data_IF_634033993836
#
_entry.id   IF_634033993836
#
_cell.length_a   1.000
_cell.length_b   1.000
_cell.length_c   1.000
_cell.angle_alpha   90.00
_cell.angle_beta   90.00
_cell.angle_gamma   90.00
#
_symmetry.space_group_name_H-M   'P 1'
#
loop_
_entity.id
_entity.type
_entity.pdbx_description
1 polymer ?
#
# COMPACT_ATOMS: atom_id res chain seq x y z
N UNK A 1 46.56 56.04 -14.48
CA UNK A 1 45.20 55.22 -14.28
C UNK A 1 45.06 54.65 -13.62
N UNK A 2 45.53 53.11 -14.75
CA UNK A 2 44.75 52.12 -14.21
C UNK A 2 46.05 51.35 -13.18
N UNK A 3 47.04 51.73 -12.40
CA UNK A 3 47.37 51.48 -11.26
C UNK A 3 46.89 51.52 -10.23
N UNK A 4 46.59 53.34 -10.25
CA UNK A 4 45.72 53.92 -8.97
C UNK A 4 44.53 52.90 -8.85
N UNK A 5 43.79 53.02 -9.84
CA UNK A 5 42.41 52.24 -9.76
C UNK A 5 42.46 50.46 -9.02
N UNK A 6 43.58 49.90 -9.34
CA UNK A 6 44.04 48.51 -8.98
C UNK A 6 44.37 49.07 -7.14
N UNK A 7 44.95 50.16 -6.88
CA UNK A 7 45.10 50.00 -5.55
C UNK A 7 44.14 50.58 -4.91
N UNK A 8 43.21 51.44 -5.27
CA UNK A 8 41.93 51.62 -4.57
C UNK A 8 40.91 50.21 -4.40
N UNK A 9 40.81 49.46 -5.34
CA UNK A 9 40.25 47.98 -5.14
C UNK A 9 40.88 47.78 -4.73
N UNK A 10 42.47 46.85 -3.99
CA UNK A 10 42.85 46.10 -3.50
C UNK A 10 42.72 46.49 -1.92
N UNK A 11 42.91 48.69 -1.29
CA UNK A 11 42.16 48.85 -0.19
C UNK A 11 40.76 48.78 0.14
N UNK A 12 39.86 48.72 -0.80
CA UNK A 12 38.23 48.23 -0.63
C UNK A 12 38.75 46.72 -0.15
N UNK A 13 39.22 46.57 -0.66
CA UNK A 13 39.30 44.53 -0.32
C UNK A 13 40.14 44.08 1.23
N UNK A 14 41.05 44.78 0.69
CA UNK A 14 42.23 43.95 1.77
C UNK A 14 41.74 43.65 2.79
N UNK A 15 41.34 44.69 4.34
CA UNK A 15 40.63 44.12 5.39
C UNK A 15 39.63 43.46 5.69
N UNK A 16 38.95 42.96 4.58
CA UNK A 16 37.18 42.68 4.32
C UNK A 16 38.29 40.66 4.92
N UNK A 17 37.36 40.37 5.99
CA UNK A 17 38.02 39.17 6.45
C UNK A 17 36.55 38.28 5.96
N UNK A 18 36.40 38.30 4.39
CA UNK A 18 35.84 36.54 3.77
C UNK A 18 36.17 36.36 2.51
N UNK A 19 35.93 34.90 2.06
CA UNK A 19 36.82 33.86 1.42
C UNK A 19 36.47 34.47 -0.21
N UNK A 20 35.46 35.13 -0.54
CA UNK A 20 35.64 36.21 -1.79
C UNK A 20 36.15 37.37 -1.55
N UNK A 21 36.46 38.15 -0.16
CA UNK A 21 37.26 39.18 -0.19
C UNK A 21 39.08 39.01 -0.80
N UNK A 22 38.79 37.17 -0.19
CA UNK A 22 40.55 36.50 0.12
C UNK A 22 40.61 36.22 -1.58
N UNK A 23 39.65 35.95 -2.10
CA UNK A 23 39.90 35.20 -3.70
C UNK A 23 39.93 36.31 -4.93
N UNK A 24 39.11 37.62 -4.43
CA UNK A 24 39.23 38.70 -5.63
C UNK A 24 40.98 39.25 -5.13
N UNK A 25 41.41 39.59 -4.10
CA UNK A 25 42.56 39.32 -4.23
C UNK A 25 43.65 38.63 -4.33
N UNK A 26 43.41 38.12 -4.03
CA UNK A 26 44.32 36.57 -4.80
C UNK A 26 44.42 37.16 -6.59
N UNK A 27 43.65 36.78 -7.05
CA UNK A 27 43.31 37.36 -8.68
C UNK A 27 43.91 38.69 -8.64
N UNK A 28 43.51 39.47 -8.38
CA UNK A 28 44.24 41.14 -8.56
C UNK A 28 45.69 40.84 -7.95
N UNK A 29 45.98 40.29 -7.37
CA UNK A 29 47.69 40.13 -6.85
C UNK A 29 48.02 39.26 -7.90
N UNK A 30 47.27 38.12 -8.56
CA UNK A 30 48.24 37.15 -9.92
C UNK A 30 48.08 37.60 -11.07
N UNK A 31 46.84 38.61 -11.50
CA UNK A 31 47.06 39.61 -12.61
C UNK A 31 48.07 40.87 -12.59
N UNK A 32 48.68 41.33 -11.89
CA UNK A 32 49.92 42.37 -11.52
C UNK A 32 51.00 41.60 -11.16
N UNK A 33 51.01 40.63 -10.83
CA UNK A 33 52.64 39.78 -11.00
C UNK A 33 53.12 38.88 -11.75
N UNK A 34 53.39 39.73 -12.99
CA UNK A 34 53.96 39.13 -14.26
C UNK A 34 54.93 38.53 -14.10
N UNK A 35 55.85 38.34 -14.83
CA UNK A 35 57.59 37.83 -14.98
C UNK A 35 58.56 38.86 -14.95
N UNK A 36 58.44 39.79 -15.51
CA UNK A 36 59.16 41.11 -15.50
C UNK A 36 59.39 41.73 -14.08
N UNK A 37 57.79 41.57 -13.76
CA UNK A 37 57.68 42.10 -12.23
C UNK A 37 58.57 41.16 -10.86
N UNK A 38 58.49 39.98 -11.16
CA UNK A 38 58.42 39.24 -10.09
C UNK A 38 59.77 38.55 -9.78
N UNK A 39 60.78 38.41 -11.20
CA UNK A 39 62.06 37.55 -10.47
C UNK A 39 63.01 38.91 -10.47
N UNK A 40 62.33 40.11 -10.58
CA UNK A 40 63.36 41.17 -10.05
C UNK A 40 62.71 41.99 -8.94
N UNK A 41 63.92 41.62 -7.86
CA UNK A 41 63.62 42.04 -6.00
C UNK A 41 62.92 43.18 -6.14
N UNK A 42 63.82 44.30 -6.41
CA UNK A 42 63.58 45.66 -6.39
C UNK A 42 62.20 46.09 -7.20
N UNK A 43 61.71 45.53 -8.48
CA UNK A 43 60.72 45.99 -8.90
C UNK A 43 59.38 45.45 -8.15
N UNK A 44 59.74 43.91 -7.74
CA UNK A 44 58.73 43.75 -6.87
C UNK A 44 58.44 44.72 -5.59
N UNK A 45 59.36 44.92 -4.65
CA UNK A 45 58.96 46.03 -3.32
C UNK A 45 58.67 47.19 -3.97
N UNK A 46 59.04 47.66 -5.05
CA UNK A 46 58.81 49.24 -5.49
C UNK A 46 57.15 48.96 -5.98
N UNK A 47 56.78 47.69 -6.64
CA UNK A 47 55.16 47.62 -6.71
C UNK A 47 54.24 47.34 -5.45
N UNK A 48 55.07 46.45 -4.53
CA UNK A 48 54.01 46.18 -3.28
C UNK A 48 54.01 47.64 -2.47
N UNK A 49 55.16 48.71 -2.60
CA UNK A 49 54.97 50.00 -1.72
C UNK A 49 53.56 50.65 -2.45
N UNK A 50 53.53 50.78 -3.96
CA UNK A 50 52.56 51.60 -4.64
C UNK A 50 51.36 50.79 -4.49
N UNK A 51 51.28 49.49 -4.32
CA UNK A 51 49.98 48.97 -3.83
C UNK A 51 49.53 48.86 -2.99
N UNK A 52 50.33 49.49 -1.72
CA UNK A 52 50.14 49.27 -0.31
C UNK A 52 49.89 47.70 0.08
N UNK A 53 50.60 46.77 -0.46
CA UNK A 53 50.41 45.26 0.18
C UNK A 53 51.49 44.49 0.73
N UNK A 54 51.70 43.54 1.16
CA UNK A 54 53.27 43.06 1.59
C UNK A 54 53.81 42.46 0.10
N UNK A 55 55.64 42.45 0.00
CA UNK A 55 56.36 41.66 -1.09
C UNK A 55 55.69 40.45 -1.18
N UNK A 56 55.59 39.44 -0.32
CA UNK A 56 55.44 38.71 -0.02
C UNK A 56 53.60 37.82 -0.89
N UNK A 57 52.86 38.84 -0.64
CA UNK A 57 51.54 38.52 -1.61
C UNK A 57 51.79 38.42 -2.82
N UNK A 58 52.45 39.58 -3.32
CA UNK A 58 52.83 39.63 -4.76
C UNK A 58 53.62 38.08 -5.54
N UNK A 59 54.62 37.47 -4.30
CA UNK A 59 55.38 36.44 -4.78
C UNK A 59 54.45 34.87 -4.85
N UNK A 60 52.99 35.60 -3.74
CA UNK A 60 52.19 33.94 -3.51
C UNK A 60 51.09 34.35 -5.06
N UNK A 61 51.10 35.53 -5.60
CA UNK A 61 50.52 36.23 -6.62
C UNK A 61 51.30 35.50 -7.93
N UNK A 62 52.31 35.74 -8.31
CA UNK A 62 53.04 35.39 -9.46
C UNK A 62 53.37 33.66 -9.15
N UNK A 63 52.98 32.93 -8.15
CA UNK A 63 53.24 31.43 -7.98
C UNK A 63 51.20 30.71 -8.69
N UNK A 64 50.36 31.68 -7.98
CA UNK A 64 49.17 31.32 -8.85
C UNK A 64 49.24 31.79 -10.47
N UNK A 65 49.46 32.73 -10.79
CA UNK A 65 49.50 33.09 -12.13
C UNK A 65 50.18 32.09 -12.91
N UNK A 66 51.76 31.54 -12.27
CA UNK A 66 52.25 30.39 -13.51
C UNK A 66 51.74 28.75 -13.34
N UNK A 67 51.28 28.75 -12.24
CA UNK A 67 50.08 28.14 -11.97
C UNK A 67 48.87 28.02 -12.69
N UNK A 68 48.26 29.01 -13.04
CA UNK A 68 47.27 29.15 -14.04
C UNK A 68 47.42 28.85 -15.54
N UNK A 69 48.70 29.99 -15.76
CA UNK A 69 48.88 29.89 -17.13
C UNK A 69 49.07 28.35 -17.70
N UNK A 70 50.18 27.73 -16.91
CA UNK A 70 50.60 26.01 -17.01
C UNK A 70 49.43 25.01 -16.55
N UNK A 71 47.94 24.81 -16.33
CA UNK A 71 47.61 24.42 -15.89
C UNK A 71 46.63 24.30 -17.43
N UNK A 72 46.37 22.93 -17.67
CA UNK A 72 45.26 22.36 -18.54
C UNK A 72 43.70 23.47 -18.88
N UNK A 73 43.13 23.94 -17.87
CA UNK A 73 42.47 25.00 -17.50
C UNK A 73 42.79 25.91 -17.41
N UNK A 74 43.56 26.68 -17.40
CA UNK A 74 44.10 28.18 -18.32
C UNK A 74 42.98 29.37 -17.26
N UNK A 75 42.39 28.80 -16.08
CA UNK A 75 41.49 29.54 -15.36
C UNK A 75 42.10 30.49 -14.23
N UNK A 76 41.78 31.81 -14.03
CA UNK A 76 41.86 31.74 -13.16
C UNK A 76 41.01 32.02 -11.80
N UNK A 77 39.83 31.58 -12.40
CA UNK A 77 38.68 30.94 -11.31
C UNK A 77 38.99 29.80 -11.05
N UNK A 78 39.31 28.79 -11.61
CA UNK A 78 39.80 27.38 -11.20
C UNK A 78 40.55 27.05 -10.00
N UNK A 79 40.52 26.97 -9.37
CA UNK A 79 41.41 26.82 -8.01
C UNK A 79 40.69 25.11 -7.50
N UNK A 80 41.53 24.13 -8.01
CA UNK A 80 41.31 22.96 -6.91
C UNK A 80 41.64 22.87 -5.45
N UNK A 81 40.82 22.82 -4.66
CA UNK A 81 40.89 22.77 -3.46
C UNK A 81 41.98 21.58 -3.08
N UNK A 82 43.42 21.68 -2.63
CA UNK A 82 43.69 20.26 -2.40
C UNK A 82 43.38 19.27 -1.87
N UNK A 83 43.12 18.27 -2.06
CA UNK A 83 42.36 17.09 -1.36
C UNK A 83 43.46 16.79 -0.28
N UNK A 84 43.21 16.45 0.86
CA UNK A 84 43.51 16.18 2.19
C UNK A 84 44.08 14.75 2.05
N UNK A 85 45.75 14.63 2.66
CA UNK A 85 46.26 13.81 2.42
C UNK A 85 45.54 12.57 3.08
N UNK A 86 44.42 12.36 4.01
CA UNK A 86 44.15 11.80 4.41
C UNK A 86 42.02 11.20 3.72
N UNK A 87 42.18 11.50 2.58
CA UNK A 87 40.79 11.43 1.46
C UNK A 87 41.10 10.04 1.44
N UNK A 88 39.90 9.38 0.92
CA UNK A 88 39.93 8.13 0.33
C UNK A 88 40.46 8.85 -0.97
N UNK A 89 41.28 7.11 -1.23
CA UNK A 89 41.51 6.89 -2.61
C UNK A 89 40.23 6.57 -4.04
N UNK A 90 40.52 6.94 -5.15
CA UNK A 90 39.36 6.90 -6.13
C UNK A 90 38.93 5.22 -6.20
N UNK A 91 40.27 4.62 -6.04
CA UNK A 91 39.96 2.73 -5.96
C UNK A 91 39.30 2.66 -4.96
N UNK A 92 39.58 2.89 -3.58
CA UNK A 92 38.99 2.70 -2.56
C UNK A 92 37.32 2.57 -2.66
N UNK A 93 36.65 4.09 -3.41
CA UNK A 93 35.52 4.58 -3.27
C UNK A 93 34.99 3.89 -4.55
N UNK A 94 35.64 3.00 -5.21
CA UNK A 94 34.99 2.21 -6.34
C UNK A 94 34.68 0.94 -5.67
N UNK A 95 35.78 0.18 -5.12
CA UNK A 95 35.55 -1.00 -4.37
C UNK A 95 34.39 -1.14 -3.57
N UNK A 96 34.23 0.03 -2.57
CA UNK A 96 32.72 0.12 -1.83
C UNK A 96 31.68 0.33 -2.52
N UNK A 97 31.54 1.28 -4.00
CA UNK A 97 30.44 1.26 -4.39
C UNK A 97 29.85 0.03 -4.87
N UNK A 98 30.86 -0.58 -5.68
CA UNK A 98 30.80 -1.88 -6.18
C UNK A 98 30.21 -3.05 -5.37
N UNK A 99 30.40 -3.34 -3.96
CA UNK A 99 30.30 -3.67 -2.89
C UNK A 99 29.09 -3.58 -2.50
N UNK A 100 28.91 -2.50 -2.23
CA UNK A 100 27.26 -1.94 -2.66
C UNK A 100 26.15 -2.44 -3.04
N UNK A 101 26.24 -2.69 -4.11
CA UNK A 101 26.04 -3.33 -5.38
C UNK A 101 25.55 -5.12 -5.62
N UNK A 102 26.11 -5.13 -4.77
CA UNK A 102 26.52 -7.32 -4.82
C UNK A 102 24.92 -7.84 -4.27
N UNK A 103 24.96 -8.79 -5.12
CA UNK A 103 23.41 -9.41 -4.57
C UNK A 103 23.16 -9.97 -3.53
N UNK A 104 24.01 -10.37 -2.54
CA UNK A 104 23.92 -10.54 -1.14
C UNK A 104 24.22 -9.20 -0.35
N UNK A 105 24.33 -8.06 -0.49
CA UNK A 105 24.10 -6.81 0.11
C UNK A 105 22.87 -5.99 -0.41
N UNK A 106 22.65 -5.61 -1.48
CA UNK A 106 21.50 -4.87 -1.84
C UNK A 106 20.80 -6.13 -3.38
N UNK A 107 20.02 -5.87 -3.15
CA UNK A 107 18.56 -6.08 -4.51
C UNK A 107 17.90 -4.87 -4.98
N UNK A 108 17.96 -5.28 -6.78
CA UNK A 108 17.34 -4.18 -7.38
C UNK A 108 16.30 -4.65 -7.25
N UNK A 109 15.05 -3.43 -7.39
CA UNK A 109 13.43 -3.58 -7.44
C UNK A 109 12.93 -3.54 -8.57
N UNK A 110 12.33 -4.63 -8.89
CA UNK A 110 11.70 -5.06 -10.41
C UNK A 110 10.35 -4.06 -10.35
N UNK A 111 10.50 -3.23 -10.02
CA UNK A 111 8.83 -2.22 -10.26
C UNK A 111 10.26 -0.85 -10.96
N UNK A 112 9.46 -0.71 -12.19
CA UNK A 112 9.67 0.07 -13.44
C UNK A 112 9.38 1.67 -12.72
N UNK A 113 8.83 1.92 -11.56
CA UNK A 113 8.43 3.26 -11.62
C UNK A 113 9.28 3.42 -10.20
N UNK A 114 9.90 2.53 -9.36
CA UNK A 114 11.08 2.36 -8.87
C UNK A 114 12.72 3.27 -9.44
N UNK A 115 12.34 3.96 -9.90
CA UNK A 115 13.77 4.86 -10.54
C UNK A 115 14.31 6.04 -9.78
N UNK A 116 15.59 5.69 -9.24
CA UNK A 116 16.17 7.11 -8.53
C UNK A 116 16.44 7.85 -9.86
N UNK A 117 16.64 9.23 -9.76
CA UNK A 117 17.20 10.46 -10.57
C UNK A 117 18.37 11.52 -9.89
N UNK A 118 19.28 11.86 -10.04
CA UNK A 118 20.20 12.42 -9.86
C UNK A 118 20.45 13.56 -11.03
N UNK A 119 20.37 14.95 -10.98
CA UNK A 119 21.04 15.70 -12.02
C UNK A 119 22.36 16.16 -11.87
N UNK A 120 23.00 15.73 -13.34
CA UNK A 120 24.68 15.86 -13.09
C UNK A 120 24.89 17.47 -13.54
N UNK A 121 23.73 17.57 -14.47
CA UNK A 121 24.08 19.10 -15.36
C UNK A 121 22.43 19.87 -15.81
N UNK A 122 22.44 20.81 -16.20
CA UNK A 122 21.50 21.51 -16.75
C UNK A 122 20.62 20.85 -17.45
N UNK A 123 19.72 20.19 -17.24
CA UNK A 123 18.69 19.40 -18.12
C UNK A 123 19.43 17.69 -18.39
N UNK A 124 20.23 17.63 -17.53
CA UNK A 124 21.00 16.01 -17.42
C UNK A 124 21.09 15.10 -16.69
N UNK A 125 20.02 14.14 -16.36
CA UNK A 125 19.93 13.80 -15.11
C UNK A 125 20.51 12.05 -15.47
N UNK A 126 20.67 11.55 -14.77
CA UNK A 126 21.11 9.80 -14.03
C UNK A 126 20.05 9.12 -13.79
N UNK A 127 19.39 7.99 -14.36
CA UNK A 127 18.61 7.46 -13.80
C UNK A 127 19.20 6.55 -13.64
N UNK A 128 18.88 5.43 -12.41
CA UNK A 128 18.97 4.44 -11.60
C UNK A 128 18.25 3.60 -11.38
N UNK A 129 17.89 2.17 -11.29
CA UNK A 129 16.65 1.19 -10.72
C UNK A 129 17.27 1.21 -9.19
N UNK A 130 16.12 1.35 -8.51
CA UNK A 130 16.20 1.52 -7.12
C UNK A 130 16.87 -0.06 -5.96
N UNK A 131 17.29 0.33 -5.16
CA UNK A 131 18.34 -1.03 -4.50
C UNK A 131 17.98 -0.81 -3.30
N UNK A 132 17.58 -1.97 -2.76
CA UNK A 132 17.40 -2.49 -1.60
C UNK A 132 17.87 -3.44 -0.77
N UNK A 133 18.42 -2.80 0.28
CA UNK A 133 19.04 -3.25 1.80
C UNK A 133 18.68 -4.51 2.17
N UNK A 134 19.07 -5.49 2.06
CA UNK A 134 19.07 -7.11 2.98
C UNK A 134 19.26 -6.88 4.32
N UNK A 135 20.43 -6.17 4.40
CA UNK A 135 21.33 -6.20 6.08
C UNK A 135 21.21 -4.61 6.48
N UNK A 136 21.30 -4.75 7.96
CA UNK A 136 21.62 -3.29 8.29
C UNK A 136 23.39 -2.54 7.55
N UNK A 137 23.54 -1.38 7.72
CA UNK A 137 24.25 -0.85 7.03
C UNK A 137 25.79 -1.05 8.39
N UNK A 138 25.58 -1.63 9.06
CA UNK A 138 26.60 -1.95 10.39
C UNK A 138 27.09 -3.47 9.97
N UNK A 139 26.46 -4.29 9.76
CA UNK A 139 26.25 -5.28 9.31
C UNK A 139 26.89 -5.27 7.89
N UNK A 140 26.86 -4.90 6.67
CA UNK A 140 27.39 -4.60 5.59
C UNK A 140 28.55 -4.20 5.94
N UNK A 141 29.21 -3.41 6.44
CA UNK A 141 30.50 -2.75 6.94
C UNK A 141 31.25 -3.49 7.48
N UNK A 142 30.52 -4.30 8.31
CA UNK A 142 30.98 -5.84 9.23
C UNK A 142 31.80 -6.78 8.09
N UNK A 143 30.93 -7.02 7.40
CA UNK A 143 30.63 -8.11 6.02
C UNK A 143 31.95 -7.38 5.12
N UNK A 144 31.84 -6.00 4.55
CA UNK A 144 32.73 -5.61 3.84
C UNK A 144 34.61 -5.31 4.72
N UNK A 145 34.45 -4.97 5.90
CA UNK A 145 35.85 -5.69 6.59
C UNK A 145 36.25 -7.10 6.48
N UNK A 146 35.64 -7.87 6.90
CA UNK A 146 35.88 -9.57 6.75
C UNK A 146 36.47 -10.17 5.23
N UNK A 147 35.86 -9.37 4.16
CA UNK A 147 36.51 -9.51 2.72
C UNK A 147 37.34 -8.33 2.04
N UNK A 148 37.88 -7.78 2.80
CA UNK A 148 38.96 -6.73 2.20
C UNK A 148 39.37 -6.25 3.80
N UNK A 149 40.47 -6.72 4.44
CA UNK A 149 40.89 -6.76 5.69
C UNK A 149 42.01 -5.40 5.47
N UNK A 150 42.52 -5.07 4.15
CA UNK A 150 44.09 -4.36 3.96
C UNK A 150 42.62 -3.02 3.68
N UNK A 151 42.19 -2.91 3.32
CA UNK A 151 40.94 -1.26 3.47
C UNK A 151 40.96 -0.65 4.58
N UNK A 152 41.85 0.32 4.87
CA UNK A 152 41.89 1.07 6.24
C UNK A 152 40.43 1.73 5.98
N UNK A 153 39.32 1.91 6.48
CA UNK A 153 37.81 2.52 5.92
C UNK A 153 37.21 2.10 7.22
N UNK A 154 36.70 3.23 7.81
CA UNK A 154 35.71 3.62 8.94
C UNK A 154 34.34 3.54 8.75
N UNK A 155 33.42 3.15 9.12
CA UNK A 155 32.28 2.91 9.32
C UNK A 155 31.42 4.12 8.43
N UNK A 156 31.45 5.31 9.10
CA UNK A 156 30.98 6.97 8.45
C UNK A 156 31.33 7.25 7.23
N UNK A 157 32.67 6.74 7.09
CA UNK A 157 33.33 6.96 5.36
C UNK A 157 32.51 6.61 4.61
N UNK A 158 32.71 4.99 4.72
CA UNK A 158 32.27 3.75 4.13
C UNK A 158 30.50 4.21 3.78
N UNK A 159 29.66 4.21 4.99
CA UNK A 159 28.32 4.91 4.84
C UNK A 159 28.33 5.90 3.66
N UNK A 160 29.25 7.21 3.77
CA UNK A 160 29.16 8.17 2.93
C UNK A 160 29.34 7.89 1.04
N UNK A 161 30.07 6.77 0.97
CA UNK A 161 30.28 6.14 -0.37
C UNK A 161 29.18 5.41 -0.09
N UNK A 162 27.60 5.19 -0.22
CA UNK A 162 26.69 4.74 -0.60
C UNK A 162 25.93 4.98 -1.64
N UNK A 163 26.12 4.46 -2.28
CA UNK A 163 25.18 5.09 -3.99
C UNK A 163 23.83 5.40 -3.34
N UNK A 164 23.13 6.83 -4.32
CA UNK A 164 21.87 7.21 -4.11
C UNK A 164 20.78 6.80 -4.12
N UNK A 165 20.77 5.50 -5.19
CA UNK A 165 19.77 4.75 -5.30
C UNK A 165 19.87 3.65 -5.05
N UNK A 166 20.53 3.38 -3.52
CA UNK A 166 20.97 2.06 -2.44
C UNK A 166 19.92 3.10 -1.30
N UNK A 167 18.90 2.07 -1.18
CA UNK A 167 18.22 2.40 0.22
C UNK A 167 17.83 1.36 1.10
N UNK A 168 17.31 1.73 2.39
CA UNK A 168 17.16 0.63 3.14
C UNK A 168 15.72 -0.23 2.81
N UNK A 169 15.25 -0.95 3.24
CA UNK A 169 14.24 -1.90 3.26
C UNK A 169 13.22 -1.40 3.93
N UNK A 170 11.99 -0.70 3.39
CA UNK A 170 10.41 -0.88 4.56
C UNK A 170 9.84 -1.73 4.29
N UNK A 171 8.94 -2.24 5.08
CA UNK A 171 8.23 -2.98 5.90
C UNK A 171 6.97 -3.87 4.22
N UNK A 172 7.28 -2.74 3.08
CA UNK A 172 6.35 -2.99 1.95
C UNK A 172 7.27 -3.63 1.05
N UNK A 173 8.20 -3.41 1.10
CA UNK A 173 9.82 -3.96 0.47
C UNK A 173 9.76 -5.52 0.81
N UNK A 174 9.53 -6.24 2.07
CA UNK A 174 9.61 -7.00 2.79
C UNK A 174 8.58 -7.98 2.29
N UNK A 175 7.57 -7.83 1.15
CA UNK A 175 6.41 -8.06 0.96
C UNK A 175 7.36 -8.72 -1.11
N UNK A 176 7.54 -9.85 -1.10
CA UNK A 176 8.36 -10.13 -2.06
C UNK A 176 7.76 -10.69 -3.50
N UNK A 177 6.47 -11.30 -2.60
CA UNK A 177 5.22 -11.58 -4.07
C UNK A 177 3.89 -11.26 -3.82
N UNK A 178 3.06 -10.41 -4.67
CA UNK A 178 2.10 -9.68 -4.68
C UNK A 178 1.40 -10.45 -6.02
N UNK A 179 1.94 -11.37 -6.39
CA UNK A 179 1.53 -11.80 -8.16
C UNK A 179 0.04 -12.77 -7.57
N UNK A 180 -1.01 -12.55 -8.28
CA UNK A 180 -2.23 -13.06 -8.23
C UNK A 180 -2.19 -14.15 -8.20
N UNK A 181 -1.57 -15.18 -8.33
CA UNK A 181 -1.43 -16.45 -8.10
C UNK A 181 -0.92 -17.05 -6.22
N UNK A 182 0.22 -16.48 -6.18
CA UNK A 182 0.85 -16.80 -4.45
C UNK A 182 -0.39 -15.99 -3.65
N UNK A 183 -1.43 -14.62 -4.23
CA UNK A 183 -2.33 -14.25 -3.24
C UNK A 183 -3.28 -15.12 -3.01
N UNK A 184 -3.85 -15.64 -4.49
CA UNK A 184 -5.02 -16.70 -4.02
C UNK A 184 -4.69 -18.22 -3.78
N UNK A 185 -3.72 -18.71 -3.88
CA UNK A 185 -2.78 -19.54 -3.16
C UNK A 185 -2.85 -19.56 -1.58
N UNK A 186 -2.43 -18.57 -1.25
CA UNK A 186 -2.67 -18.05 0.12
C UNK A 186 -3.96 -17.96 0.98
N UNK A 187 -4.84 -17.38 -0.58
CA UNK A 187 -6.38 -17.57 0.48
C UNK A 187 -7.14 -19.21 0.36
N UNK A 188 -6.70 -19.83 -0.90
CA UNK A 188 -7.14 -21.17 -0.86
C UNK A 188 -6.71 -21.96 0.32
N UNK A 189 -5.43 -22.40 0.94
CA UNK A 189 -4.61 -22.46 1.76
C UNK A 189 -5.01 -22.18 3.28
N UNK A 190 -5.57 -20.97 3.13
CA UNK A 190 -6.28 -20.61 5.06
C UNK A 190 -7.31 -21.19 4.65
N UNK A 191 -8.32 -21.26 3.53
CA UNK A 191 -9.77 -22.05 3.50
C UNK A 191 -9.77 -23.50 3.54
N UNK A 192 -8.87 -24.25 3.36
CA UNK A 192 -8.67 -25.29 2.98
C UNK A 192 -8.46 -26.22 4.37
N UNK A 193 -7.15 -24.75 4.98
CA UNK A 193 -6.66 -25.51 6.80
C UNK A 193 -7.53 -24.97 7.70
N UNK A 194 -8.73 -23.85 7.35
CA UNK A 194 -9.83 -24.29 8.82
C UNK A 194 -10.50 -25.01 8.20
N UNK A 195 -11.01 -25.37 6.70
CA UNK A 195 -11.72 -26.77 6.66
C UNK A 195 -11.24 -27.55 7.92
N UNK A 196 -10.09 -28.23 7.22
CA UNK A 196 -8.86 -28.86 8.04
C UNK A 196 -9.40 -28.94 9.50
N UNK A 197 -8.94 -27.53 10.27
CA UNK A 197 -9.28 -27.42 11.97
C UNK A 197 -10.71 -27.94 12.27
N UNK A 198 -11.67 -27.36 11.16
CA UNK A 198 -13.18 -28.16 11.76
C UNK A 198 -13.18 -29.45 11.87
N UNK A 199 -12.79 -30.40 10.96
CA UNK A 199 -12.79 -31.76 10.98
C UNK A 199 -12.00 -32.12 12.05
N UNK A 200 -10.48 -31.73 12.09
CA UNK A 200 -10.11 -31.77 13.75
C UNK A 200 -10.91 -31.67 14.87
N UNK A 201 -11.67 -30.68 14.61
CA UNK A 201 -12.41 -30.27 15.91
C UNK A 201 -13.63 -31.46 16.33
N UNK A 202 -14.11 -32.09 15.24
CA UNK A 202 -15.16 -32.89 15.06
C UNK A 202 -14.56 -34.30 15.34
N UNK A 203 -14.08 -34.74 14.52
CA UNK A 203 -12.91 -36.27 14.89
C UNK A 203 -12.43 -36.52 16.15
N UNK A 204 -12.19 -35.64 16.60
CA UNK A 204 -11.02 -35.68 17.64
C UNK A 204 -9.60 -36.18 17.30
N UNK A 205 -9.05 -36.19 16.27
CA UNK A 205 -8.47 -36.96 16.00
C UNK A 205 -6.71 -36.19 15.83
N UNK A 206 -5.80 -36.34 17.20
CA UNK A 206 -4.95 -35.06 17.01
C UNK A 206 -3.46 -35.62 16.59
N UNK A 207 -3.25 -36.52 15.67
CA UNK A 207 -2.22 -37.18 15.01
C UNK A 207 -1.68 -36.46 13.46
N UNK A 208 -2.70 -35.48 13.04
CA UNK A 208 -2.61 -34.82 12.06
C UNK A 208 -2.05 -33.56 12.43
N UNK A 209 -0.78 -33.53 11.60
CA UNK A 209 -0.46 -31.63 11.33
C UNK A 209 -1.45 -30.27 10.75
N UNK A 210 -1.44 -29.24 11.36
CA UNK A 210 -2.06 -28.15 10.54
C UNK A 210 -0.52 -27.26 10.78
N UNK A 211 -0.95 -26.96 9.66
CA UNK A 211 0.12 -25.82 8.82
C UNK A 211 0.03 -24.49 9.38
N UNK A 212 1.09 -24.27 9.94
CA UNK A 212 0.42 -22.07 9.69
C UNK A 212 0.65 -21.68 8.73
N UNK A 213 2.12 -22.04 7.46
CA UNK A 213 2.05 -21.59 6.32
C UNK A 213 2.44 -22.32 5.03
N UNK A 214 2.20 -21.79 3.85
CA UNK A 214 2.63 -22.87 2.62
C UNK A 214 4.00 -22.94 2.64
N UNK A 215 4.90 -22.28 3.55
CA UNK A 215 6.57 -22.75 2.77
C UNK A 215 6.88 -23.82 4.26
N UNK A 216 5.63 -23.83 4.74
CA UNK A 216 5.74 -25.41 6.15
C UNK A 216 5.69 -26.40 5.30
N UNK A 217 4.13 -26.40 4.48
CA UNK A 217 3.53 -27.40 3.83
C UNK A 217 4.42 -27.80 2.53
N UNK A 218 5.05 -27.25 1.83
CA UNK A 218 5.93 -27.26 0.63
C UNK A 218 7.27 -27.77 1.60
N UNK A 219 8.09 -27.55 2.63
CA UNK A 219 9.29 -27.84 3.27
C UNK A 219 8.39 -29.34 3.77
N UNK A 220 7.59 -29.61 4.01
CA UNK A 220 7.05 -30.98 4.62
C UNK A 220 6.71 -32.02 3.54
N UNK A 221 6.43 -31.95 2.52
CA UNK A 221 5.96 -32.23 1.16
C UNK A 221 7.62 -32.68 0.36
N UNK A 222 8.77 -31.79 0.69
CA UNK A 222 9.67 -32.13 -0.41
C UNK A 222 10.87 -32.48 0.21
N UNK A 223 11.89 -32.86 -0.35
CA UNK A 223 13.20 -33.68 0.09
C UNK A 223 13.79 -32.64 1.25
N UNK A 224 14.52 -33.12 1.80
CA UNK A 224 15.55 -32.49 3.09
C UNK A 224 16.69 -31.99 2.06
N UNK A 225 16.66 -31.07 2.33
CA UNK A 225 17.86 -30.26 1.93
C UNK A 225 19.34 -30.42 2.12
N UNK A 226 19.90 -30.67 1.30
CA UNK A 226 21.73 -31.22 1.42
C UNK A 226 22.02 -30.28 2.42
N UNK A 227 23.26 -31.11 3.15
CA UNK A 227 23.86 -30.25 3.89
C UNK A 227 25.01 -29.40 3.57
N UNK A 228 25.13 -29.38 1.97
CA UNK A 228 26.16 -28.29 1.53
C UNK A 228 25.35 -27.34 0.56
N UNK A 229 24.18 -27.58 0.53
CA UNK A 229 22.95 -26.41 -0.18
C UNK A 229 21.99 -25.99 0.35
N UNK A 230 21.63 -24.89 0.81
CA UNK A 230 20.48 -24.18 1.55
C UNK A 230 19.30 -23.93 0.31
N UNK A 231 19.30 -25.01 -0.62
CA UNK A 231 18.34 -24.93 -1.41
C UNK A 231 18.01 -26.33 -1.41
N UNK A 232 16.24 -26.99 -2.14
CA UNK A 232 15.89 -28.03 -2.39
C UNK A 232 16.38 -28.18 -3.77
N UNK A 233 16.08 -29.88 -4.34
CA UNK A 233 16.65 -29.81 -5.79
C UNK A 233 15.59 -29.73 -6.65
N UNK A 234 15.77 -28.99 -8.06
CA UNK A 234 15.26 -28.37 -9.05
C UNK A 234 14.15 -29.67 -9.26
N UNK A 235 14.68 -30.69 -9.55
CA UNK A 235 13.75 -32.27 -9.45
C UNK A 235 12.34 -32.27 -8.47
N UNK A 236 13.23 -32.13 -7.60
CA UNK A 236 11.70 -31.62 -6.43
C UNK A 236 11.21 -30.54 -6.39
N UNK A 237 11.25 -29.77 -6.93
CA UNK A 237 10.20 -28.28 -7.14
C UNK A 237 9.50 -28.41 -8.58
N UNK A 238 10.15 -29.58 -9.72
CA UNK A 238 9.22 -29.37 -10.95
C UNK A 238 8.44 -30.93 -10.17
N UNK A 239 8.43 -31.24 -9.20
CA UNK A 239 7.87 -32.45 -8.77
C UNK A 239 7.45 -33.65 -9.58
N UNK A 240 8.97 -34.34 -10.17
CA UNK A 240 9.53 -35.14 -10.69
C UNK A 240 10.34 -36.34 -10.08
N UNK A 241 10.41 -35.88 -8.75
CA UNK A 241 10.92 -37.16 -7.85
C UNK A 241 9.81 -37.47 -6.97
N UNK A 242 9.86 -39.20 -7.41
CA UNK A 242 9.21 -39.83 -6.47
C UNK A 242 9.25 -40.29 -5.24
N UNK A 243 9.83 -39.90 -4.11
CA UNK A 243 10.08 -39.96 -3.07
C UNK A 243 9.36 -38.57 -2.29
N UNK A 244 9.11 -37.68 -2.75
CA UNK A 244 8.52 -36.18 -2.37
C UNK A 244 7.18 -35.92 -3.47
N UNK A 245 6.39 -35.37 -2.83
CA UNK A 245 5.17 -34.50 -3.56
C UNK A 245 4.06 -34.72 -2.56
N UNK A 246 2.85 -35.07 -3.25
CA UNK A 246 1.31 -34.97 -2.54
C UNK A 246 1.51 -36.02 -1.41
N UNK A 247 2.18 -37.21 -2.07
CA UNK A 247 2.01 -38.81 -1.16
C UNK A 247 2.93 -38.62 0.50
N UNK A 248 3.09 -37.12 0.62
CA UNK A 248 3.55 -37.23 2.07
C UNK A 248 2.84 -36.36 2.61
N UNK A 249 1.70 -35.74 2.32
CA UNK A 249 0.64 -34.95 2.86
C UNK A 249 -0.54 -35.94 3.35
N UNK A 250 -0.60 -36.50 4.80
CA UNK A 250 -1.60 -36.95 4.84
C UNK A 250 -2.69 -36.45 4.95
N UNK A 251 -3.97 -36.89 3.82
CA UNK A 251 -5.39 -36.34 3.89
C UNK A 251 -5.80 -37.12 4.89
N UNK A 252 -7.38 -36.06 5.45
CA UNK A 252 -8.18 -36.61 6.70
C UNK A 252 -9.20 -37.70 5.91
N UNK A 253 -10.00 -38.43 6.31
CA UNK A 253 -11.10 -38.83 5.56
C UNK A 253 -12.37 -38.34 5.47
N UNK A 254 -12.70 -37.00 6.27
CA UNK A 254 -13.20 -36.38 5.87
C UNK A 254 -12.89 -34.80 4.87
N UNK A 255 -11.48 -35.01 4.28
CA UNK A 255 -11.00 -34.43 2.93
C UNK A 255 -11.18 -35.23 1.72
N UNK A 256 -11.62 -36.70 1.99
CA UNK A 256 -11.78 -37.36 0.17
C UNK A 256 -12.68 -37.73 0.36
N UNK A 257 -14.01 -37.33 1.18
CA UNK A 257 -15.27 -37.64 0.95
C UNK A 257 -15.72 -36.61 0.19
N UNK A 258 -16.81 -37.33 -0.93
CA UNK A 258 -17.12 -36.68 -1.76
C UNK A 258 -18.55 -35.95 -1.27
N UNK A 259 -18.87 -36.02 -0.39
CA UNK A 259 -19.73 -35.50 -0.03
C UNK A 259 -20.06 -34.06 0.00
N UNK A 260 -21.05 -33.32 -0.38
CA UNK A 260 -21.57 -31.92 -0.83
C UNK A 260 -20.98 -30.77 -0.32
N UNK A 261 -20.08 -30.55 0.61
CA UNK A 261 -19.55 -29.84 1.43
C UNK A 261 -18.65 -28.93 0.26
N UNK A 262 -19.36 -27.38 0.17
CA UNK A 262 -18.80 -26.57 -0.50
C UNK A 262 -18.03 -25.87 0.00
N UNK A 263 -16.54 -25.73 0.00
CA UNK A 263 -15.71 -24.64 0.68
C UNK A 263 -15.56 -23.57 -0.44
N UNK A 264 -16.11 -22.40 -0.28
CA UNK A 264 -16.19 -20.59 -0.06
C UNK A 264 -14.45 -20.29 -0.31
N UNK A 265 -13.66 -19.65 -1.39
CA UNK A 265 -12.46 -19.09 -0.93
C UNK A 265 -12.35 -18.02 -2.14
N UNK A 266 -11.77 -17.09 -1.94
CA UNK A 266 -11.68 -15.38 -2.20
C UNK A 266 -10.76 -16.01 -3.71
N UNK A 267 -10.98 -15.49 -4.49
CA UNK A 267 -10.68 -15.45 -5.97
C UNK A 267 -10.70 -13.73 -6.72
N UNK A 268 -9.56 -13.28 -7.29
CA UNK A 268 -9.37 -12.63 -8.02
C UNK A 268 -10.11 -12.06 -9.10
N UNK A 269 -11.18 -11.34 -9.66
CA UNK A 269 -11.15 -11.37 -11.03
C UNK A 269 -11.04 -9.64 -12.22
N UNK A 270 -10.78 -10.04 -13.41
CA UNK A 270 -10.39 -8.98 -14.05
C UNK A 270 -12.33 -8.15 -14.03
N UNK A 271 -12.29 -7.35 -13.87
CA UNK A 271 -13.56 -6.29 -14.46
C UNK A 271 -13.42 -5.51 -14.92
N UNK A 272 -14.20 -4.88 -15.58
CA UNK A 272 -14.44 -3.50 -16.51
C UNK A 272 -14.63 -2.22 -15.23
N UNK A 273 -13.85 -1.45 -14.64
CA UNK A 273 -14.27 -0.64 -14.07
C UNK A 273 -14.63 0.65 -14.90
N UNK A 274 -15.48 1.86 -14.65
CA UNK A 274 -15.88 2.73 -15.11
C UNK A 274 -15.44 3.98 -14.45
N UNK A 275 -14.06 4.34 -15.37
CA UNK A 275 -13.25 5.76 -14.29
C UNK A 275 -13.88 6.97 -14.59
N UNK A 276 -13.95 7.56 -13.81
CA UNK A 276 -14.24 9.40 -14.28
C UNK A 276 -14.75 9.62 -15.87
N UNK A 277 -16.14 9.58 -16.39
CA UNK A 277 -15.60 9.48 -18.02
C UNK A 277 -16.47 8.49 -18.76
N UNK A 278 -16.62 7.91 -19.91
CA UNK A 278 -16.87 6.82 -20.73
C UNK A 278 -15.30 5.85 -20.95
N UNK A 279 -14.33 6.19 -20.12
CA UNK A 279 -12.79 5.64 -20.13
C UNK A 279 -13.11 3.90 -19.15
N UNK A 280 -13.04 2.82 -19.78
CA UNK A 280 -13.35 1.24 -19.03
C UNK A 280 -11.92 1.45 -18.63
N UNK A 281 -11.48 0.88 -17.76
CA UNK A 281 -10.38 0.29 -17.35
C UNK A 281 -10.57 -1.38 -16.69
N UNK A 282 -9.91 -2.39 -17.25
CA UNK A 282 -9.86 -3.51 -16.58
C UNK A 282 -8.34 -3.71 -15.34
N UNK A 283 -9.13 -3.53 -14.32
CA UNK A 283 -8.85 -3.84 -12.73
C UNK A 283 -9.42 -5.04 -12.22
N UNK A 284 -7.70 -5.98 -11.94
CA UNK A 284 -7.99 -6.86 -11.17
C UNK A 284 -8.40 -6.27 -9.57
N UNK A 285 -9.82 -7.19 -9.34
CA UNK A 285 -10.76 -7.07 -8.12
C UNK A 285 -10.98 -7.87 -7.70
N UNK A 286 -11.21 -8.51 -6.06
CA UNK A 286 -11.67 -9.23 -5.23
C UNK A 286 -13.24 -9.10 -5.30
N UNK A 287 -13.54 -9.69 -5.39
CA UNK A 287 -15.32 -9.30 -5.50
C UNK A 287 -15.90 -9.89 -4.54
N UNK A 288 -15.58 -8.96 -3.03
CA UNK A 288 -16.48 -9.08 -2.06
C UNK A 288 -17.84 -8.12 -2.52
N UNK A 289 -18.48 -8.64 -2.25
CA UNK A 289 -20.42 -7.61 -2.89
C UNK A 289 -20.92 -8.49 -1.59
N UNK A 290 -21.71 -7.04 -1.06
CA UNK A 290 -23.09 -7.59 0.32
C UNK A 290 -23.92 -6.84 -0.08
N UNK A 291 -25.13 -8.07 0.29
CA UNK A 291 -26.48 -6.95 -0.16
C UNK A 291 -26.94 -6.50 0.93
N UNK A 292 -27.69 -5.56 0.61
CA UNK A 292 -28.25 -4.36 1.58
C UNK A 292 -29.54 -4.11 0.90
N UNK A 293 -30.58 -5.21 1.85
CA UNK A 293 -32.11 -4.74 1.57
C UNK A 293 -32.63 -3.47 2.32
N UNK A 294 -33.30 -2.88 2.43
CA UNK A 294 -33.80 -2.20 3.05
C UNK A 294 -35.26 -1.61 3.21
N UNK A 295 -35.94 -1.68 4.09
CA UNK A 295 -37.52 -1.75 4.13
C UNK A 295 -37.26 -0.35 5.04
N UNK A 296 -38.82 0.49 4.85
CA UNK A 296 -38.79 1.40 5.93
C UNK A 296 -40.54 0.77 6.11
N UNK A 297 -40.27 0.91 7.57
CA UNK A 297 -41.78 0.78 8.54
C UNK A 297 -42.25 1.59 8.65
N UNK A 298 -43.22 1.89 8.73
CA UNK A 298 -44.39 2.99 9.51
C UNK A 298 -45.49 1.97 10.39
N UNK A 299 -45.61 2.11 11.48
CA UNK A 299 -46.37 1.20 12.29
C UNK A 299 -47.15 2.11 13.38
N UNK A 300 -48.37 1.58 13.65
CA UNK A 300 -48.86 2.66 15.09
C UNK A 300 -48.35 2.42 16.44
N UNK A 301 -48.05 2.99 16.75
CA UNK A 301 -47.06 2.52 18.46
C UNK A 301 -47.60 1.73 19.46
N UNK A 302 -46.72 0.56 20.07
CA UNK A 302 -47.47 -0.35 20.73
C UNK A 302 -46.83 0.19 22.41
N UNK A 303 -47.76 0.40 23.09
CA UNK A 303 -47.67 0.70 24.76
C UNK A 303 -46.74 -0.08 25.14
N UNK A 304 -46.52 -1.31 25.26
CA UNK A 304 -45.89 -1.81 25.76
C UNK A 304 -44.22 -1.60 25.75
N UNK A 305 -43.94 -1.42 23.82
CA UNK A 305 -42.74 -1.36 23.59
C UNK A 305 -41.98 -0.40 23.44
N UNK A 306 -42.79 1.07 22.72
CA UNK A 306 -42.87 2.44 22.74
C UNK A 306 -43.16 3.34 23.84
N UNK A 307 -43.64 2.97 24.44
CA UNK A 307 -44.42 3.56 26.17
C UNK A 307 -45.31 4.50 25.84
N UNK A 308 -45.73 4.59 24.18
CA UNK A 308 -46.99 5.45 23.97
C UNK A 308 -47.78 4.69 23.12
N UNK A 309 -49.56 4.77 23.60
CA UNK A 309 -50.22 4.17 22.77
C UNK A 309 -50.63 4.38 21.50
N UNK A 310 -51.41 3.90 20.52
CA UNK A 310 -51.85 4.53 19.50
C UNK A 310 -53.16 4.63 19.38
N UNK A 311 -54.24 5.40 19.59
CA UNK A 311 -55.98 5.26 19.46
C UNK A 311 -56.46 5.71 18.06
N UNK A 312 -57.54 5.40 17.76
CA UNK A 312 -58.17 5.90 16.38
C UNK A 312 -58.61 7.21 16.71
N UNK A 313 -58.25 8.34 17.93
CA UNK A 313 -58.88 9.56 18.36
C UNK A 313 -57.17 10.64 17.60
N UNK A 314 -56.34 9.81 18.10
CA UNK A 314 -54.87 10.51 18.53
C UNK A 314 -53.79 9.44 18.27
N UNK A 315 -53.63 8.96 16.53
CA UNK A 315 -53.04 8.16 15.76
C UNK A 315 -51.28 8.54 16.42
N UNK A 316 -50.85 7.39 16.35
CA UNK A 316 -49.46 8.10 16.64
C UNK A 316 -48.13 7.20 15.70
N UNK A 317 -47.66 7.32 14.68
CA UNK A 317 -47.46 6.73 13.40
C UNK A 317 -45.62 6.94 14.06
N UNK A 318 -44.92 5.36 14.17
CA UNK A 318 -43.63 5.47 14.16
C UNK A 318 -42.97 5.22 13.15
N UNK A 319 -42.47 5.19 12.88
CA UNK A 319 -41.00 5.33 11.52
C UNK A 319 -39.95 4.62 11.84
N UNK A 320 -39.81 2.95 11.21
CA UNK A 320 -38.54 2.25 11.65
C UNK A 320 -37.57 2.11 10.01
N UNK A 321 -36.51 2.18 10.07
CA UNK A 321 -35.67 1.60 9.16
C UNK A 321 -34.26 0.21 8.90
N UNK A 322 -34.97 -0.45 8.77
CA UNK A 322 -34.39 -2.05 8.86
C UNK A 322 -33.26 -2.01 7.45
N UNK A 323 -32.28 -2.54 7.60
CA UNK A 323 -31.41 -3.03 7.12
C UNK A 323 -30.97 -4.27 7.27
N UNK A 324 -31.26 -5.28 6.04
CA UNK A 324 -31.16 -6.64 6.24
C UNK A 324 -29.46 -6.24 5.39
N UNK A 325 -28.86 -7.13 5.82
CA UNK A 325 -27.02 -7.46 5.26
C UNK A 325 -27.44 -9.09 5.27
N UNK A 326 -26.50 -9.01 3.99
CA UNK A 326 -26.52 -10.21 3.72
C UNK A 326 -25.91 -11.04 2.67
N UNK A 327 -24.81 -12.01 2.27
CA UNK A 327 -23.91 -12.40 1.66
C UNK A 327 -24.74 -12.88 0.24
N UNK A 328 -26.22 -13.47 -0.02
CA UNK A 328 -26.46 -13.76 -0.98
C UNK A 328 -26.82 -12.50 -2.07
N UNK A 329 -25.98 -12.68 -3.15
CA UNK A 329 -26.24 -12.19 -4.18
C UNK A 329 -27.23 -12.07 -5.40
N UNK A 330 -28.26 -13.59 -5.03
CA UNK A 330 -28.79 -14.30 -6.12
C UNK A 330 -30.09 -13.11 -6.46
N UNK A 331 -30.49 -12.17 -5.09
CA UNK A 331 -32.03 -11.02 -4.91
C UNK A 331 -32.74 -11.75 -6.13
N UNK A 332 -33.27 -12.70 -5.43
CA UNK A 332 -34.53 -13.54 -5.94
C UNK A 332 -35.31 -13.66 -5.47
N UNK A 333 -36.76 -14.03 -5.22
CA UNK A 333 -38.18 -14.33 -4.59
C UNK A 333 -38.22 -14.87 -3.08
N UNK A 334 -36.93 -15.77 -3.34
CA UNK A 334 -36.64 -16.53 -1.85
C UNK A 334 -35.92 -15.40 -1.35
N UNK A 335 -34.81 -14.84 -1.46
CA UNK A 335 -34.49 -13.59 -0.87
C UNK A 335 -35.30 -12.85 -0.30
N UNK A 336 -35.79 -12.17 -1.03
CA UNK A 336 -37.09 -11.24 -0.55
C UNK A 336 -38.12 -11.62 0.25
N UNK A 337 -38.43 -12.71 -0.19
CA UNK A 337 -39.58 -13.63 1.39
C UNK A 337 -38.59 -13.82 2.78
N UNK A 338 -37.28 -14.13 2.72
CA UNK A 338 -36.36 -14.12 3.85
C UNK A 338 -36.42 -12.93 4.37
N UNK A 339 -36.22 -11.79 3.96
CA UNK A 339 -36.12 -10.47 4.19
C UNK A 339 -37.56 -9.99 5.18
N UNK A 340 -38.67 -10.29 4.50
CA UNK A 340 -40.20 -10.25 4.97
C UNK A 340 -40.50 -11.12 5.96
N UNK A 341 -39.83 -12.30 6.42
CA UNK A 341 -40.05 -13.23 7.26
C UNK A 341 -39.35 -12.56 8.62
N UNK A 342 -38.20 -11.94 8.69
CA UNK A 342 -37.63 -11.40 9.43
C UNK A 342 -38.58 -9.93 10.12
N UNK A 343 -38.59 -9.29 9.39
CA UNK A 343 -39.52 -8.10 9.49
C UNK A 343 -41.02 -9.13 9.82
N UNK A 344 -41.18 -9.67 9.63
CA UNK A 344 -42.55 -10.54 10.59
C UNK A 344 -42.22 -10.63 11.60
N UNK A 345 -41.32 -11.84 11.60
CA UNK A 345 -41.02 -12.07 13.69
C UNK A 345 -40.22 -11.26 14.56
N UNK A 346 -39.82 -9.79 13.65
CA UNK A 346 -39.18 -8.55 14.80
C UNK A 346 -41.05 -8.11 15.54
N UNK A 347 -41.95 -7.63 14.14
CA UNK A 347 -43.00 -7.50 14.61
C UNK A 347 -43.70 -7.92 15.38
N UNK A 348 -43.83 -9.66 15.76
CA UNK A 348 -44.00 -10.67 16.45
C UNK A 348 -43.45 -10.43 17.55
N UNK A 349 -42.64 -10.10 17.32
CA UNK A 349 -41.34 -9.99 18.83
C UNK A 349 -41.81 -8.88 19.85
N UNK A 350 -42.67 -7.49 19.28
CA UNK A 350 -43.04 -6.43 19.92
C UNK A 350 -44.51 -6.45 20.17
N UNK A 351 -45.01 -7.85 19.82
CA UNK A 351 -46.60 -7.43 20.59
C UNK A 351 -47.32 -6.82 19.53
N UNK A 352 -46.79 -6.90 18.33
CA UNK A 352 -47.91 -5.79 17.18
C UNK A 352 -48.46 -6.45 16.89
N UNK A 353 -50.24 -6.49 16.98
CA UNK A 353 -51.06 -7.31 16.34
C UNK A 353 -51.26 -6.18 14.77
N UNK A 354 -51.30 -7.17 13.65
CA UNK A 354 -51.32 -6.52 12.81
C UNK A 354 -52.54 -6.94 11.53
N UNK A 355 -53.86 -6.06 11.99
CA UNK A 355 -55.16 -6.02 11.15
C UNK A 355 -54.83 -5.64 9.75
N UNK A 356 -54.14 -5.25 9.07
CA UNK A 356 -53.78 -4.65 7.36
C UNK A 356 -52.26 -4.44 6.96
N UNK A 357 -51.90 -5.23 6.65
CA UNK A 357 -50.47 -4.92 6.13
C UNK A 357 -50.54 -4.30 4.42
N UNK A 358 -49.86 -2.82 5.20
CA UNK A 358 -49.69 -2.20 3.63
C UNK A 358 -48.38 -2.16 3.07
N UNK A 359 -48.15 -2.86 1.68
CA UNK A 359 -46.61 -3.12 1.20
C UNK A 359 -46.66 -1.87 -0.11
N UNK A 360 -45.76 -1.17 -0.36
CA UNK A 360 -45.26 -0.81 -1.37
C UNK A 360 -44.53 -0.85 -1.88
N UNK A 361 -44.41 -1.83 -3.16
CA UNK A 361 -43.28 -2.30 -4.41
C UNK A 361 -42.97 -1.52 -5.87
N UNK A 362 -42.05 -1.69 -6.10
CA UNK A 362 -41.29 -1.24 -7.62
C UNK A 362 -41.76 -2.39 -8.55
N UNK A 363 -42.49 -2.01 -9.73
CA UNK A 363 -42.74 -2.68 -10.60
C UNK A 363 -44.67 -3.62 -10.15
N UNK A 364 -45.35 -2.95 -11.29
CA UNK A 364 -46.28 -3.65 -11.24
C UNK A 364 -46.73 -4.82 -11.67
N UNK A 365 -48.02 -5.82 -11.59
CA UNK A 365 -47.75 -7.63 -11.92
C UNK A 365 -48.49 -7.72 -13.01
N UNK A 366 -48.93 -5.97 -13.49
CA UNK A 366 -48.76 -6.24 -15.06
C UNK A 366 -48.09 -6.70 -16.65
N UNK A 367 -46.72 -6.54 -15.77
CA UNK A 367 -45.67 -7.03 -16.10
C UNK A 367 -45.38 -8.29 -16.25
N UNK A 368 -45.04 -9.05 -17.28
CA UNK A 368 -44.54 -10.69 -17.12
C UNK A 368 -43.32 -11.16 -16.51
N UNK A 369 -43.01 -10.07 -15.89
CA UNK A 369 -41.09 -10.49 -15.22
C UNK A 369 -41.83 -10.74 -13.64
N UNK A 370 -43.37 -10.39 -12.84
CA UNK A 370 -43.45 -9.94 -11.72
C UNK A 370 -44.79 -11.02 -11.20
N UNK A 371 -44.73 -12.31 -12.68
CA UNK A 371 -45.37 -13.11 -11.74
C UNK A 371 -45.56 -14.00 -10.65
N UNK A 372 -44.40 -14.19 -10.08
CA UNK A 372 -43.73 -14.81 -9.00
C UNK A 372 -43.97 -14.01 -7.58
N UNK A 373 -44.14 -12.61 -7.64
CA UNK A 373 -44.66 -11.67 -6.73
C UNK A 373 -46.09 -11.57 -6.21
N UNK A 374 -46.93 -12.60 -7.38
CA UNK A 374 -48.21 -12.53 -7.09
C UNK A 374 -48.60 -13.83 -6.22
N UNK A 375 -47.48 -15.08 -7.07
CA UNK A 375 -47.66 -16.30 -6.20
C UNK A 375 -47.44 -15.59 -3.99
N UNK A 376 -46.22 -14.58 -4.31
CA UNK A 376 -45.89 -14.78 -2.93
C UNK A 376 -47.20 -13.76 -1.96
N UNK A 377 -47.42 -12.91 -2.85
CA UNK A 377 -49.12 -12.36 -2.36
C UNK A 377 -49.78 -13.36 -1.37
N UNK A 378 -50.13 -14.05 -2.37
CA UNK A 378 -51.52 -15.01 -2.54
C UNK A 378 -51.54 -15.63 -0.64
N UNK A 379 -49.63 -16.32 -0.92
CA UNK A 379 -49.64 -16.81 0.67
C UNK A 379 -49.21 -16.13 1.43
N UNK A 380 -48.91 -14.90 0.97
CA UNK A 380 -48.36 -14.16 2.28
C UNK A 380 -48.92 -14.09 3.59
N UNK A 381 -50.61 -13.80 3.66
CA UNK A 381 -50.80 -13.95 4.99
C UNK A 381 -50.95 -14.89 5.55
N UNK A 382 -50.75 -16.07 4.95
CA UNK A 382 -50.48 -17.54 5.83
C UNK A 382 -49.26 -17.38 6.62
N UNK A 383 -48.48 -17.06 5.23
CA UNK A 383 -47.32 -16.93 5.72
C UNK A 383 -46.43 -16.55 6.95
N UNK A 384 -47.21 -14.79 7.05
CA UNK A 384 -46.35 -13.81 7.94
C UNK A 384 -47.54 -13.81 8.95
N UNK A 385 -48.96 -14.40 8.92
CA UNK A 385 -49.51 -14.41 10.05
C UNK A 385 -50.76 -12.76 10.15
N UNK A 386 -50.72 -12.51 8.98
CA UNK A 386 -51.18 -11.07 8.91
C UNK A 386 -53.13 -11.44 8.47
N UNK A 387 -53.66 -10.83 8.93
CA UNK A 387 -54.72 -10.57 8.97
C UNK A 387 -55.26 -10.48 7.23
N UNK A 388 -54.94 -9.43 6.70
CA UNK A 388 -55.21 -8.70 5.44
C UNK A 388 -53.62 -8.22 4.37
N UNK A 389 -53.49 -8.37 3.69
CA UNK A 389 -52.47 -7.63 3.18
C UNK A 389 -52.84 -6.97 1.56
N UNK A 390 -52.34 -5.75 1.58
CA UNK A 390 -52.51 -4.86 0.35
C UNK A 390 -51.18 -4.51 -0.24
N UNK A 391 -51.12 -5.16 -1.17
CA UNK A 391 -49.87 -4.51 -2.52
C UNK A 391 -50.18 -3.75 -3.14
N UNK A 392 -49.28 -2.28 -3.02
CA UNK A 392 -49.03 -1.15 -4.07
C UNK A 392 -47.97 -1.39 -5.15
N UNK A 393 -48.48 -1.00 -5.89
CA UNK A 393 -46.94 -0.75 -7.53
C UNK A 393 -46.93 0.86 -7.86
N UNK A 394 -45.42 0.93 -7.67
CA UNK A 394 -45.11 1.40 -8.45
C UNK A 394 -44.30 1.50 -9.91
N UNK A 395 -44.66 2.33 -10.93
CA UNK A 395 -43.74 2.14 -11.88
C UNK A 395 -42.55 1.69 -12.15
N UNK A 396 -42.54 0.86 -13.11
CA UNK A 396 -40.73 0.46 -13.19
C UNK A 396 -39.71 1.59 -12.90
N UNK A 397 -38.79 0.89 -11.75
CA UNK A 397 -37.90 2.55 -11.47
C UNK A 397 -38.07 3.84 -11.54
N UNK A 398 -39.26 3.88 -11.10
CA UNK A 398 -40.10 5.39 -10.38
C UNK A 398 -40.27 5.28 -9.03
N UNK A 399 -39.99 4.05 -8.61
CA UNK A 399 -40.08 4.11 -6.86
C UNK A 399 -39.02 4.68 -6.19
N UNK A 400 -38.56 5.79 -5.95
CA UNK A 400 -37.75 6.55 -5.56
C UNK A 400 -38.13 6.84 -3.96
N UNK A 401 -37.65 7.10 -2.99
CA UNK A 401 -37.90 7.19 -1.33
C UNK A 401 -37.13 7.34 -0.35
N UNK A 402 -37.30 7.16 0.87
CA UNK A 402 -36.68 7.18 2.34
C UNK A 402 -35.64 5.84 2.21
N UNK A 403 -35.88 4.86 1.36
CA UNK A 403 -35.23 3.29 1.40
C UNK A 403 -33.53 3.75 0.36
N UNK A 404 -33.78 4.77 -0.76
CA UNK A 404 -32.79 4.91 -1.28
C UNK A 404 -31.71 6.27 -0.59
N UNK A 405 -32.47 6.93 0.46
CA UNK A 405 -31.60 7.66 1.08
C UNK A 405 -30.81 7.02 2.43
N UNK A 406 -31.40 5.95 3.12
CA UNK A 406 -31.20 5.55 3.84
C UNK A 406 -29.80 4.26 3.57
N UNK A 407 -30.31 3.68 2.62
CA UNK A 407 -29.65 2.52 1.75
C UNK A 407 -27.93 3.11 1.38
N UNK A 408 -27.88 4.37 0.69
CA UNK A 408 -26.93 5.50 0.65
C UNK A 408 -26.32 5.99 1.64
N UNK A 409 -26.84 5.96 2.53
CA UNK A 409 -25.83 6.47 4.11
C UNK A 409 -25.26 5.99 4.52
N UNK A 410 -25.81 4.47 4.82
CA UNK A 410 -24.63 3.78 5.23
C UNK A 410 -24.01 3.00 4.09
N UNK A 411 -23.81 3.35 3.10
CA UNK A 411 -22.82 2.85 1.96
C UNK A 411 -22.01 4.07 2.36
N UNK A 412 -22.36 4.86 1.97
CA UNK A 412 -21.32 6.96 2.39
C UNK A 412 -20.47 6.07 3.40
N UNK A 413 -21.31 5.94 4.55
CA UNK A 413 -20.23 6.06 5.78
C UNK A 413 -19.46 4.77 6.00
N UNK A 414 -19.93 3.98 5.12
CA UNK A 414 -18.60 2.34 5.30
C UNK A 414 -17.86 2.60 4.10
N UNK A 415 -17.80 3.11 3.03
CA UNK A 415 -17.07 3.83 2.27
C UNK A 415 -15.89 4.88 2.50
N UNK A 416 -16.37 5.76 3.68
CA UNK A 416 -15.13 6.67 4.57
C UNK A 416 -14.70 6.22 5.20
N UNK A 417 -15.38 5.26 5.88
CA UNK A 417 -14.41 4.15 7.11
C UNK A 417 -13.49 3.70 6.72
N UNK A 418 -13.57 2.98 5.69
CA UNK A 418 -12.17 2.17 4.46
C UNK A 418 -11.69 2.87 4.22
N UNK A 419 -11.88 3.86 3.80
CA UNK A 419 -10.59 5.37 3.20
C UNK A 419 -9.91 5.77 4.11
N UNK A 420 -10.36 6.51 5.32
CA UNK A 420 -9.51 6.92 6.40
C UNK A 420 -8.82 6.02 7.04
N UNK A 421 -9.01 4.63 6.69
CA UNK A 421 -8.14 3.50 7.14
C UNK A 421 -9.05 3.20 8.67
N UNK A 422 -9.93 3.31 9.16
CA UNK A 422 -10.32 2.97 10.63
C UNK A 422 -11.07 1.88 10.59
N UNK A 423 -11.81 1.52 9.58
CA UNK A 423 -12.25 -0.04 9.48
C UNK A 423 -11.77 -0.56 8.65
N UNK A 424 -11.96 -1.98 8.02
CA UNK A 424 -11.60 -2.88 7.35
C UNK A 424 -13.34 -4.00 7.13
N UNK A 425 -13.64 -3.88 6.08
CA UNK A 425 -14.71 -4.34 6.16
C UNK A 425 -14.83 -5.24 4.54
N UNK A 426 -14.67 -6.39 4.69
CA UNK A 426 -14.28 -7.39 3.86
C UNK A 426 -15.60 -8.27 3.91
N UNK A 427 -16.55 -8.41 4.67
CA UNK A 427 -18.35 -9.50 4.81
C UNK A 427 -18.81 -8.84 4.81
N UNK A 428 -20.20 -9.94 4.61
CA UNK A 428 -21.54 -9.30 5.05
C UNK A 428 -21.75 -9.00 6.60
N UNK A 429 -20.64 -10.21 7.68
CA UNK A 429 -20.91 -9.84 8.94
C UNK A 429 -19.88 -8.53 9.52
N UNK A 430 -18.83 -7.83 8.79
CA UNK A 430 -18.19 -7.06 9.03
C UNK A 430 -18.66 -5.80 8.55
N UNK A 431 -19.99 -5.97 7.94
CA UNK A 431 -20.99 -4.59 7.81
C UNK A 431 -21.80 -4.43 8.33
N UNK A 432 -22.28 -5.56 8.74
CA UNK A 432 -23.18 -5.66 10.01
C UNK A 432 -22.70 -5.21 11.07
N UNK A 433 -21.13 -5.51 11.92
CA UNK A 433 -20.89 -5.08 12.37
C UNK A 433 -20.18 -3.53 12.77
N UNK A 434 -19.69 -2.76 11.51
CA UNK A 434 -19.90 -1.52 11.23
C UNK A 434 -21.38 -0.87 11.78
N UNK A 435 -22.29 -1.40 11.76
CA UNK A 435 -23.62 -0.56 11.55
C UNK A 435 -23.80 -0.27 12.89
N UNK A 436 -24.53 1.13 13.20
CA UNK A 436 -24.57 1.18 14.56
C UNK A 436 -26.43 0.90 14.75
N UNK A 437 -25.98 0.11 16.40
CA UNK A 437 -27.07 -0.70 16.79
C UNK A 437 -28.35 -0.12 17.12
N UNK A 438 -28.75 1.46 16.72
CA UNK A 438 -29.54 2.32 16.90
C UNK A 438 -30.11 2.28 15.30
N UNK A 439 -30.63 1.22 14.90
CA UNK A 439 -31.06 1.35 13.45
C UNK A 439 -31.53 -0.33 13.63
N UNK A 440 -32.88 -0.51 13.22
CA UNK A 440 -33.13 -2.04 13.79
C UNK A 440 -32.85 -3.17 12.57
N UNK A 441 -31.50 -3.60 12.80
CA UNK A 441 -30.78 -4.43 11.65
C UNK A 441 -30.87 -6.10 12.24
N UNK A 442 -31.37 -5.98 10.90
CA UNK A 442 -31.80 -7.72 10.98
C UNK A 442 -30.73 -8.56 10.11
N UNK A 443 -30.54 -9.39 10.65
CA UNK A 443 -28.94 -9.94 9.63
C UNK A 443 -29.43 -11.52 9.30
N UNK A 444 -29.62 -11.79 8.32
CA UNK A 444 -29.68 -13.32 7.75
C UNK A 444 -28.14 -14.40 7.65
N UNK A 445 -28.20 -14.51 8.66
CA UNK A 445 -26.87 -15.61 8.73
C UNK A 445 -27.01 -17.07 8.08
N UNK A 446 -25.44 -17.72 7.62
CA UNK A 446 -26.02 -18.54 6.73
C UNK A 446 -26.25 -20.03 7.04
N UNK A 447 -27.19 -19.91 8.09
CA UNK A 447 -28.15 -20.96 8.48
C UNK A 447 -29.80 -20.92 7.81
N UNK A 448 -30.01 -20.34 7.16
CA UNK A 448 -31.68 -20.42 6.59
C UNK A 448 -31.57 -20.81 4.92
N UNK A 449 -30.38 -21.36 4.68
CA UNK A 449 -30.17 -21.03 3.25
C UNK A 449 -30.17 -22.63 2.54
N UNK A 450 -30.06 -23.68 3.98
CA UNK A 450 -30.83 -25.60 3.26
C UNK A 450 -32.51 -25.15 3.32
N UNK A 451 -33.19 -24.28 2.81
CA UNK A 451 -34.17 -24.11 1.93
C UNK A 451 -34.45 -24.78 0.96
#
# INVERSE_FOLDING_TARGET
MAIRNIQDVITSVKHKRNGEAKAALNILTSSVSGENISDRKRATKSLANILGVNSRTLQKGKKSRTKVLHSEHSLFLYTTRKTRSDALTERTKRIVHDFWLQSNVSRPTNNKNDIKRVRISPNVYSSHSCYILEKTQTEVFLQFKNEYPDEKMGQRAFEKCKPYFVRTAQFKDKVTCCCRQNVEMRSLFKSCMQFRKRLLSREGCSEVKLYESLSELVDDTLCTRSANTHQHKISCLDRLCSECGVCKFSMLPGELDESDVQISWERYEYKNVKVKGDKMIRKLVLKLEVSLHVTILHRHSVLEYDGKDSTAEEPNIITEQFFVISPDQKHDHHYTHCVQNLVSEYLKSINCEISVMHEFTDGCSSQYKSRHCMGDVSYSCSDFGYAKILRNYFETSHARGPQDAAGGFIKKQADLAVIRGTHVIQSSSDLFDFCPPRQTLLNVLDEFFDM
#
